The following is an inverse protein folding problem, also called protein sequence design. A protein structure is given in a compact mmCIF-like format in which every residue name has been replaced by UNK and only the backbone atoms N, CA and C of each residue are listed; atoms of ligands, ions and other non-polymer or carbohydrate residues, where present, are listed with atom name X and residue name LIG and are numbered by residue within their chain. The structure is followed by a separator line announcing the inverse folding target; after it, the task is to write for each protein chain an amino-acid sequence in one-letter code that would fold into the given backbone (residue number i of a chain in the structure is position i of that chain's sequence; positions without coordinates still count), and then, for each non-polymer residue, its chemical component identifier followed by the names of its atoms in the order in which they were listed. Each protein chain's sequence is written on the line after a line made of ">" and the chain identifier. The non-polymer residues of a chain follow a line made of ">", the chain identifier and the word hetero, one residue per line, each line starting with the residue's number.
data_IF_280401177617
#
_entry.id   IF_280401177617
#
_cell.length_a   1.000
_cell.length_b   1.000
_cell.length_c   1.000
_cell.angle_alpha   90.00
_cell.angle_beta   90.00
_cell.angle_gamma   90.00
#
_symmetry.space_group_name_H-M   'P 1'
#
loop_
_entity.id
_entity.type
_entity.pdbx_description
1 polymer ?
#
# COMPACT_ATOMS: atom_id res chain seq x y z
N UNK A 1 27.42 24.63 -16.65
CA UNK A 1 26.57 24.13 -16.03
C UNK A 1 25.33 23.63 -16.80
N UNK A 2 25.09 22.49 -17.90
CA UNK A 2 24.09 22.17 -18.35
C UNK A 2 24.15 21.18 -18.51
N UNK A 3 24.53 20.22 -18.35
CA UNK A 3 24.85 18.83 -18.64
C UNK A 3 24.41 17.99 -17.46
N UNK A 4 24.32 18.57 -16.10
CA UNK A 4 24.47 18.04 -14.84
C UNK A 4 22.34 18.11 -15.14
N UNK A 5 22.02 19.25 -15.46
CA UNK A 5 20.40 19.00 -15.54
C UNK A 5 20.24 18.23 -16.45
N UNK A 6 20.42 17.78 -17.59
CA UNK A 6 20.00 16.68 -18.26
C UNK A 6 20.11 15.29 -18.03
N UNK A 7 21.20 14.98 -17.35
CA UNK A 7 22.06 13.67 -16.68
C UNK A 7 20.89 13.60 -15.61
N UNK A 8 20.43 14.53 -14.47
CA UNK A 8 19.52 14.28 -13.68
C UNK A 8 17.84 14.28 -14.06
N UNK A 9 17.70 15.00 -15.18
CA UNK A 9 16.32 14.91 -15.87
C UNK A 9 16.52 13.24 -16.74
N UNK A 10 17.39 12.88 -17.22
CA UNK A 10 17.54 11.10 -17.82
C UNK A 10 17.26 9.86 -16.82
N UNK A 11 18.07 10.12 -15.95
CA UNK A 11 17.63 9.90 -14.07
C UNK A 11 16.71 9.64 -13.64
N UNK A 12 16.07 11.00 -13.43
CA UNK A 12 14.26 10.55 -12.82
C UNK A 12 13.11 10.07 -13.98
N UNK A 13 13.61 10.03 -15.31
CA UNK A 13 12.99 9.34 -16.37
C UNK A 13 12.74 8.13 -16.29
N UNK A 14 14.15 7.26 -15.77
CA UNK A 14 14.91 5.70 -15.55
C UNK A 14 13.93 5.38 -14.22
N UNK A 15 14.06 6.24 -13.34
CA UNK A 15 13.35 5.91 -12.09
C UNK A 15 11.75 6.18 -11.94
N UNK A 16 10.96 6.56 -12.82
CA UNK A 16 9.37 7.07 -13.22
C UNK A 16 9.21 5.97 -14.09
N UNK A 17 10.19 5.34 -15.49
CA UNK A 17 10.06 4.29 -15.91
C UNK A 17 9.92 2.94 -15.18
N UNK A 18 10.79 2.70 -14.01
CA UNK A 18 11.16 1.68 -13.48
C UNK A 18 9.62 1.96 -12.12
N UNK A 19 9.28 2.77 -12.01
CA UNK A 19 8.06 2.65 -10.96
C UNK A 19 6.81 2.51 -11.58
N UNK A 20 6.81 2.28 -13.01
CA UNK A 20 5.48 2.25 -13.47
C UNK A 20 5.34 0.93 -14.04
N UNK A 21 6.48 0.23 -14.27
CA UNK A 21 6.76 -1.23 -14.31
C UNK A 21 5.69 -1.92 -13.13
N UNK A 22 6.43 -1.34 -12.18
CA UNK A 22 6.02 -2.11 -10.92
C UNK A 22 4.84 -1.66 -10.41
N UNK A 23 4.39 -0.64 -10.54
CA UNK A 23 2.93 -0.49 -10.83
C UNK A 23 2.21 -1.26 -11.67
N UNK A 24 2.64 -1.77 -12.61
CA UNK A 24 1.38 -2.39 -13.35
C UNK A 24 1.71 -3.76 -13.34
N UNK A 25 2.95 -4.35 -12.76
CA UNK A 25 2.86 -5.66 -12.44
C UNK A 25 1.72 -5.71 -11.05
N UNK A 26 1.82 -5.32 -10.32
CA UNK A 26 1.17 -5.00 -8.93
C UNK A 26 -0.23 -4.74 -9.09
N UNK A 27 -0.62 -3.96 -10.32
CA UNK A 27 -1.99 -3.45 -10.71
C UNK A 27 -2.83 -5.09 -10.95
N UNK A 28 -1.88 -5.53 -12.18
CA UNK A 28 -2.04 -6.79 -13.16
C UNK A 28 -2.50 -7.78 -12.09
N UNK A 29 -1.53 -8.26 -10.94
CA UNK A 29 -1.61 -9.24 -10.40
C UNK A 29 -2.75 -8.75 -9.02
N UNK A 30 -3.30 -7.85 -8.89
CA UNK A 30 -4.28 -7.26 -7.83
C UNK A 30 -6.13 -7.82 -8.17
N UNK A 31 -6.05 -7.36 -9.30
CA UNK A 31 -7.42 -7.44 -10.75
C UNK A 31 -7.29 -8.91 -10.57
N UNK A 32 -6.34 -9.57 -10.62
CA UNK A 32 -6.94 -11.28 -10.64
C UNK A 32 -7.40 -12.12 -9.55
N UNK A 33 -6.76 -11.36 -8.53
CA UNK A 33 -6.94 -11.91 -7.04
C UNK A 33 -8.01 -11.56 -6.37
N UNK A 34 -8.83 -10.51 -7.04
CA UNK A 34 -9.73 -9.53 -6.13
C UNK A 34 -10.80 -10.85 -6.24
N UNK A 35 -10.92 -11.93 -6.58
CA UNK A 35 -12.45 -12.71 -6.55
C UNK A 35 -11.60 -13.95 -5.32
N UNK A 36 -10.64 -14.25 -5.14
CA UNK A 36 -9.90 -14.80 -4.33
C UNK A 36 -9.88 -14.34 -3.18
N UNK A 37 -10.62 -13.67 -1.84
CA UNK A 37 -9.45 -13.08 -0.93
C UNK A 37 -7.82 -14.05 -0.65
N UNK A 38 -7.36 -13.30 -0.22
CA UNK A 38 -5.83 -13.70 -0.42
C UNK A 38 -5.77 -14.53 0.58
N UNK A 39 -4.86 -15.82 0.39
CA UNK A 39 -4.37 -16.74 1.00
C UNK A 39 -3.77 -16.03 2.13
N UNK A 40 -4.00 -16.41 3.84
CA UNK A 40 -3.47 -16.32 4.24
C UNK A 40 -1.49 -16.20 4.54
N UNK A 41 -0.91 -16.69 3.88
CA UNK A 41 0.34 -17.06 3.35
C UNK A 41 0.62 -15.37 2.79
N UNK A 42 -0.40 -14.97 1.60
CA UNK A 42 -0.24 -14.05 1.33
C UNK A 42 -0.19 -12.61 1.99
N UNK A 43 -1.09 -12.38 2.55
CA UNK A 43 -1.13 -11.44 3.53
C UNK A 43 -0.12 -11.67 4.71
N UNK A 44 0.49 -12.75 4.57
CA UNK A 44 1.65 -12.88 6.33
C UNK A 44 3.02 -12.00 5.51
N UNK A 45 3.05 -12.42 4.13
CA UNK A 45 4.10 -11.70 3.08
C UNK A 45 4.12 -10.38 3.03
N UNK A 46 2.51 -9.96 2.71
CA UNK A 46 2.29 -8.63 2.93
C UNK A 46 2.35 -7.72 3.85
N UNK A 47 2.39 -8.64 4.90
CA UNK A 47 2.84 -7.54 6.16
C UNK A 47 3.99 -7.40 6.73
N UNK A 48 4.77 -8.51 6.06
CA UNK A 48 5.87 -7.86 6.10
C UNK A 48 7.24 -7.09 5.41
N UNK A 49 6.28 -7.15 4.43
CA UNK A 49 7.02 -5.50 3.60
C UNK A 49 6.03 -4.43 3.67
N UNK A 50 4.79 -3.96 4.51
CA UNK A 50 4.36 -3.18 4.89
C UNK A 50 5.14 -3.14 6.08
N UNK A 51 5.64 -3.67 6.99
CA UNK A 51 6.07 -3.35 8.48
C UNK A 51 7.55 -3.06 8.22
N UNK A 52 7.74 -3.30 7.21
CA UNK A 52 9.43 -2.98 6.70
C UNK A 52 9.52 -0.92 5.99
N UNK A 53 8.43 -0.81 5.75
CA UNK A 53 7.87 0.37 5.04
C UNK A 53 7.19 1.61 5.71
N UNK A 54 8.19 2.80 5.29
CA UNK A 54 6.90 4.20 5.60
C UNK A 54 5.73 4.23 6.31
N UNK A 55 5.46 4.54 7.34
CA UNK A 55 4.03 4.53 7.60
C UNK A 55 3.42 5.11 6.30
N UNK A 56 4.11 6.60 5.67
CA UNK A 56 3.52 7.42 5.10
C UNK A 56 3.49 6.60 3.42
N UNK A 57 4.70 5.93 2.99
CA UNK A 57 4.60 5.29 1.88
C UNK A 57 3.35 3.96 1.71
N UNK A 58 3.44 3.53 2.90
CA UNK A 58 2.00 2.52 3.17
C UNK A 58 0.91 2.98 3.24
N UNK A 59 0.11 4.32 3.98
CA UNK A 59 -0.91 4.82 3.74
C UNK A 59 -0.75 5.27 2.06
N UNK A 60 0.18 5.94 1.44
CA UNK A 60 0.14 6.30 0.13
C UNK A 60 -0.52 5.37 -1.51
N UNK A 61 0.33 3.89 -0.49
CA UNK A 61 -0.35 2.38 -1.79
C UNK A 61 -1.78 2.47 -0.95
N UNK A 62 -1.99 2.10 0.25
CA UNK A 62 -2.88 1.86 0.59
C UNK A 62 -4.20 2.51 0.41
N UNK A 63 -4.04 3.74 -0.22
CA UNK A 63 -5.23 4.31 -0.63
C UNK A 63 -5.80 4.26 -2.26
N UNK A 64 -4.89 3.22 -2.87
CA UNK A 64 -5.22 2.73 -3.72
C UNK A 64 -5.46 1.07 -3.93
N UNK A 65 -5.49 0.74 -2.83
CA UNK A 65 -6.19 -0.39 -2.34
C UNK A 65 -7.77 -0.80 -2.03
N UNK A 66 -8.16 -2.09 -2.28
CA UNK A 66 -9.19 -2.11 -2.01
C UNK A 66 -9.50 -2.41 -0.60
N UNK A 67 -10.54 -2.19 -0.25
CA UNK A 67 -11.11 -2.24 1.13
C UNK A 67 -10.75 -3.27 1.62
N UNK A 68 -11.18 -4.34 1.66
CA UNK A 68 -11.33 -5.60 2.11
C UNK A 68 -10.04 -5.67 2.02
N UNK A 69 -8.79 -6.04 1.58
CA UNK A 69 -7.36 -6.15 1.49
C UNK A 69 -7.05 -4.95 2.58
N UNK A 70 -7.30 -4.09 2.22
CA UNK A 70 -6.32 -2.88 3.32
C UNK A 70 -7.35 -3.39 4.52
N UNK A 71 -8.20 -3.82 5.34
CA UNK A 71 -9.17 -4.18 6.46
C UNK A 71 -8.26 -5.19 6.55
N UNK A 72 -7.67 -6.15 5.90
CA UNK A 72 -7.24 -7.51 6.38
C UNK A 72 -5.74 -7.28 6.73
N UNK A 73 -5.05 -6.23 6.16
CA UNK A 73 -3.88 -5.95 6.45
C UNK A 73 -3.58 -5.24 7.81
N UNK A 74 -4.80 -4.14 7.93
CA UNK A 74 -4.80 -3.30 9.28
C UNK A 74 -5.00 -4.19 10.42
N UNK A 75 -5.83 -4.89 10.30
CA UNK A 75 -6.51 -5.67 11.34
C UNK A 75 -5.43 -7.02 11.93
N UNK A 76 -4.77 -6.78 11.04
CA UNK A 76 -3.40 -8.43 11.67
C UNK A 76 -1.96 -7.28 11.93
N UNK A 77 -1.68 -6.31 11.87
CA UNK A 77 -0.42 -5.60 11.77
C UNK A 77 -0.56 -5.09 13.45
N UNK A 78 0.36 -4.65 14.03
CA UNK A 78 0.60 -4.53 14.96
C UNK A 78 -0.35 -3.15 15.18
N UNK A 79 -0.70 -2.56 16.80
CA UNK A 79 -1.67 -1.49 16.39
C UNK A 79 -0.98 -0.17 16.34
N UNK A 80 0.39 0.43 16.71
CA UNK A 80 1.28 1.25 17.18
C UNK A 80 1.09 1.55 14.84
N UNK A 81 1.84 0.60 14.56
CA UNK A 81 1.43 0.23 13.14
C UNK A 81 0.32 0.98 12.29
N UNK A 82 -0.59 0.42 12.38
CA UNK A 82 -2.02 0.23 12.17
C UNK A 82 -2.20 1.96 11.88
N UNK A 83 -1.69 2.13 13.45
CA UNK A 83 -2.16 3.66 13.65
C UNK A 83 -1.67 4.52 13.29
N UNK A 84 -0.66 4.45 13.02
CA UNK A 84 0.73 5.33 12.25
C UNK A 84 0.09 5.28 10.94
N UNK A 85 0.24 3.80 10.25
CA UNK A 85 -0.37 4.47 8.80
C UNK A 85 -1.87 5.24 8.44
N UNK A 86 -2.65 4.59 9.44
CA UNK A 86 -4.02 5.46 9.55
C UNK A 86 -4.23 7.22 9.54
N UNK A 87 -3.17 7.14 10.26
CA UNK A 87 -2.64 9.32 10.83
C UNK A 87 -2.20 9.42 9.55
N UNK A 88 -1.49 8.86 8.60
CA UNK A 88 -0.96 9.44 7.13
C UNK A 88 -1.77 9.26 6.12
N UNK A 89 -2.80 9.06 5.97
CA UNK A 89 -4.31 8.32 5.28
C UNK A 89 -4.55 10.17 4.67
N UNK A 90 -6.02 9.63 4.36
CA UNK A 90 -6.46 11.25 3.78
C UNK A 90 -7.75 11.19 4.52
N UNK A 91 -8.51 11.53 5.69
CA UNK A 91 -9.26 11.97 6.50
C UNK A 91 -10.67 11.23 6.21
N UNK A 92 -10.92 10.96 4.73
CA UNK A 92 -11.93 9.67 4.60
C UNK A 92 -11.71 9.05 4.19
N UNK A 93 -10.50 8.26 3.68
CA UNK A 93 -10.02 6.71 3.90
C UNK A 93 -9.61 6.09 5.10
N UNK A 94 -9.24 7.26 6.00
CA UNK A 94 -9.04 6.36 7.54
C UNK A 94 -10.52 6.42 8.37
N UNK A 95 -11.61 7.29 8.21
CA UNK A 95 -12.91 6.63 8.90
C UNK A 95 -13.34 5.47 7.67
N UNK A 96 -13.43 5.53 6.42
CA UNK A 96 -13.85 4.65 6.01
C UNK A 96 -13.22 2.79 6.17
N UNK A 97 -12.46 2.97 6.46
CA UNK A 97 -11.37 1.84 6.66
C UNK A 97 -11.56 1.47 8.46
N UNK A 98 -11.84 2.64 9.24
CA UNK A 98 -11.84 2.39 10.41
C UNK A 98 -13.41 1.85 10.86
N UNK A 99 -14.34 2.33 9.78
CA UNK A 99 -15.64 1.74 10.29
C UNK A 99 -15.46 -0.11 9.96
N UNK A 100 -15.06 0.30 9.10
CA UNK A 100 -15.10 -1.54 8.48
C UNK A 100 -13.85 -2.45 9.29
N UNK A 101 -13.35 -1.51 9.79
CA UNK A 101 -12.50 -2.49 11.13
C UNK A 101 -13.36 -2.48 12.27
N UNK A 102 -13.77 -1.78 12.77
CA UNK A 102 -14.73 -1.93 13.65
C UNK A 102 -15.95 -3.15 13.62
N UNK A 103 -16.53 -3.19 12.16
CA UNK A 103 -17.47 -4.42 12.22
C UNK A 103 -16.93 -5.79 11.53
N UNK A 104 -15.97 -5.92 11.40
CA UNK A 104 -15.28 -6.99 10.97
C UNK A 104 -14.73 -7.28 12.68
N UNK A 105 -15.27 -8.10 13.15
CA UNK A 105 -14.82 -8.73 14.87
C UNK A 105 -13.21 -8.88 14.23
N UNK A 106 -12.41 -8.70 15.19
CA UNK A 106 -11.31 -9.31 15.62
C UNK A 106 -11.41 -10.70 15.87
N UNK A 107 -10.84 -11.74 15.54
CA UNK A 107 -10.40 -12.89 15.96
C UNK A 107 -10.58 -13.31 17.25
#
# INVERSE_FOLDING_TARGET
>A
MWQLSQDLAARAALLLSREERVMQDVAARSAERAGQGASDKEIKDLLKVYGEMSPRNAAQIMEGLNDTLSVALLSRMPQDQAAAILAKMTPPRAAALTEKLSRSPAP
#
